data_IF_153487556279
#
_entry.id   IF_153487556279
#
_cell.length_a   1.000
_cell.length_b   1.000
_cell.length_c   1.000
_cell.angle_alpha   90.00
_cell.angle_beta   90.00
_cell.angle_gamma   90.00
#
_symmetry.space_group_name_H-M   'P 1'
#
loop_
_entity.id
_entity.type
_entity.pdbx_description
1 polymer ?
#
# COMPACT_ATOMS: atom_id res chain seq x y z
N UNK A 1 17.73 0.75 -18.84
CA UNK A 1 16.72 -0.19 -17.35
C UNK A 1 15.74 1.37 -16.64
N UNK A 2 14.90 1.20 -16.46
CA UNK A 2 13.84 2.03 -15.63
C UNK A 2 13.41 1.97 -14.24
N UNK A 3 13.95 2.30 -13.40
CA UNK A 3 14.20 2.31 -11.56
C UNK A 3 12.86 3.02 -11.66
N UNK A 4 11.82 2.59 -10.53
CA UNK A 4 10.70 2.89 -9.95
C UNK A 4 10.88 3.91 -9.50
N UNK A 5 9.51 4.80 -9.72
CA UNK A 5 9.31 6.11 -9.68
C UNK A 5 10.10 6.39 -7.53
N UNK A 6 8.74 5.40 -6.91
CA UNK A 6 8.77 5.58 -5.47
C UNK A 6 9.42 4.04 -4.95
N UNK A 7 10.54 3.16 -4.16
CA UNK A 7 10.02 2.35 -3.27
C UNK A 7 10.13 2.14 -1.65
N UNK A 8 9.32 2.02 -1.48
CA UNK A 8 9.73 2.11 0.37
C UNK A 8 10.15 0.40 0.71
N UNK A 9 10.90 0.49 1.78
CA UNK A 9 11.34 -0.56 2.29
C UNK A 9 11.75 -1.01 4.05
N UNK A 10 11.69 -1.67 4.35
CA UNK A 10 12.14 -2.03 5.78
C UNK A 10 10.99 -1.90 6.53
N UNK A 11 11.21 -2.76 8.23
CA UNK A 11 10.52 -3.19 9.28
C UNK A 11 9.03 -2.19 8.92
N UNK A 12 7.94 -2.72 9.02
CA UNK A 12 6.91 -1.97 8.72
C UNK A 12 6.34 -0.98 7.88
N UNK A 13 6.96 -0.92 6.82
CA UNK A 13 7.04 -0.56 5.37
C UNK A 13 5.10 -0.33 4.85
N UNK A 14 4.80 -1.18 5.01
CA UNK A 14 3.34 -1.79 4.35
C UNK A 14 2.57 -0.50 5.19
N UNK A 15 2.97 0.03 6.37
CA UNK A 15 1.81 1.25 6.83
C UNK A 15 1.75 2.36 6.16
N UNK A 16 2.69 2.30 5.50
CA UNK A 16 3.16 4.14 4.67
C UNK A 16 2.01 3.70 3.51
N UNK A 17 2.06 2.86 2.92
CA UNK A 17 1.28 2.25 1.72
C UNK A 17 -0.22 3.81 1.09
N UNK A 18 -0.85 3.86 2.00
CA UNK A 18 -1.81 4.95 1.79
C UNK A 18 -0.98 6.86 2.17
N UNK A 19 -0.01 6.79 2.48
CA UNK A 19 0.57 7.79 2.62
C UNK A 19 1.71 8.05 1.28
N UNK A 20 1.79 6.95 0.69
CA UNK A 20 2.89 7.08 -0.26
C UNK A 20 2.06 7.24 -1.69
N UNK A 21 0.67 6.55 -1.68
CA UNK A 21 -0.29 6.74 -2.83
C UNK A 21 -0.33 8.29 -2.84
N UNK A 22 -0.69 8.93 -1.59
CA UNK A 22 -1.43 10.53 -1.41
C UNK A 22 -0.19 11.43 -2.22
N UNK A 23 1.26 11.08 -2.01
CA UNK A 23 2.40 11.76 -1.73
C UNK A 23 2.06 12.04 -3.69
N UNK A 24 2.04 10.48 -4.16
CA UNK A 24 1.62 10.41 -6.07
C UNK A 24 0.15 10.74 -6.32
N UNK A 25 -0.33 11.59 -5.59
CA UNK A 25 -1.51 12.04 -5.74
C UNK A 25 -3.02 10.80 -6.12
N UNK A 26 -2.78 9.94 -5.77
CA UNK A 26 -3.54 8.61 -6.00
C UNK A 26 -5.13 8.65 -4.65
N UNK A 27 -6.02 8.38 -5.05
CA UNK A 27 -7.29 9.35 -4.64
C UNK A 27 -8.34 8.28 -4.88
N UNK A 28 -9.35 8.14 -3.72
CA UNK A 28 -10.81 7.12 -4.17
C UNK A 28 -10.30 5.41 -4.25
N UNK A 29 -11.15 5.21 -4.78
CA UNK A 29 -11.05 3.32 -4.53
C UNK A 29 -9.86 2.73 -5.12
N UNK A 30 -9.16 1.79 -3.92
CA UNK A 30 -8.45 0.65 -4.37
C UNK A 30 -8.81 -0.20 -4.48
N UNK A 31 -8.36 -1.47 -5.70
CA UNK A 31 -8.43 -2.70 -5.13
C UNK A 31 -7.45 -3.42 -5.02
N UNK A 32 -7.70 -4.26 -4.12
CA UNK A 32 -6.17 -5.14 -3.24
C UNK A 32 -6.40 -6.57 -4.00
N UNK A 33 -4.86 -6.85 -4.95
CA UNK A 33 -5.52 -8.26 -5.42
C UNK A 33 -4.46 -8.79 -4.65
N UNK A 34 -4.58 -9.88 -3.92
CA UNK A 34 -3.74 -11.55 -3.25
C UNK A 34 -4.38 -12.14 -3.36
N UNK A 35 -3.54 -13.34 -3.10
CA UNK A 35 -3.91 -14.86 -2.40
C UNK A 35 -4.25 -14.95 -1.41
N UNK A 36 -4.83 -16.07 -0.46
CA UNK A 36 -5.65 -16.33 0.49
C UNK A 36 -4.56 -15.96 1.85
N UNK A 37 -3.64 -16.69 1.55
CA UNK A 37 -2.84 -16.57 2.54
C UNK A 37 -1.98 -14.82 2.65
N UNK A 38 -1.78 -13.96 1.60
CA UNK A 38 -1.05 -12.98 1.79
C UNK A 38 -2.42 -11.89 2.15
N UNK A 39 -3.16 -12.02 1.75
CA UNK A 39 -4.58 -11.52 2.23
C UNK A 39 -4.37 -11.08 3.97
N UNK A 40 -4.47 -12.31 4.65
CA UNK A 40 -4.41 -12.28 5.93
C UNK A 40 -3.35 -12.01 7.18
N UNK A 41 -2.33 -11.83 6.17
CA UNK A 41 -0.58 -11.60 6.56
C UNK A 41 -0.44 -10.04 6.03
N UNK A 42 -1.26 -9.56 5.16
CA UNK A 42 -0.20 -8.32 4.95
C UNK A 42 -1.82 -7.37 4.29
N UNK A 43 -2.46 -8.30 3.69
CA UNK A 43 -3.64 -7.24 2.80
C UNK A 43 -4.30 -6.74 3.45
N UNK A 44 -5.12 -6.90 4.61
CA UNK A 44 -5.52 -6.47 5.39
C UNK A 44 -4.80 -4.83 6.49
N UNK A 45 -3.92 -5.45 5.90
CA UNK A 45 -2.88 -4.02 6.69
C UNK A 45 -2.64 -3.36 5.65
N UNK A 46 -2.61 -3.25 4.49
CA UNK A 46 -2.61 -2.62 3.32
C UNK A 46 -3.66 -1.63 3.59
N UNK A 47 -4.74 -2.43 3.01
CA UNK A 47 -6.18 -1.95 3.27
C UNK A 47 -6.26 -0.92 4.48
N UNK A 48 -5.98 -1.19 5.65
CA UNK A 48 -5.85 -0.44 7.06
C UNK A 48 -5.17 0.93 6.41
N UNK A 49 -3.85 0.88 6.07
CA UNK A 49 -2.88 1.94 5.65
C UNK A 49 -3.85 2.78 4.64
N UNK A 50 -4.42 2.21 3.28
CA UNK A 50 -5.34 3.14 2.31
C UNK A 50 -6.18 3.56 3.49
N UNK A 51 -7.47 2.99 3.99
CA UNK A 51 -8.14 3.89 5.28
C UNK A 51 -7.94 5.05 5.54
N UNK A 52 -6.79 4.92 6.70
CA UNK A 52 -6.58 6.02 7.08
C UNK A 52 -6.10 7.17 6.65
N UNK A 53 -5.80 6.75 5.43
CA UNK A 53 -5.43 8.02 4.67
C UNK A 53 -6.24 8.88 3.21
N UNK A 54 -7.59 8.41 4.04
CA UNK A 54 -9.02 8.81 3.01
C UNK A 54 -8.77 9.01 1.34
#
# INVERSE_FOLDING_TARGET
MQLPRNVIAGPGAIRSVGGLCRSMRLKGRALIVTGKTTKGIAGDAAAESLRASG
#
